data_IF_439596052237
#
_entry.id   IF_439596052237
#
_cell.length_a   1.000
_cell.length_b   1.000
_cell.length_c   1.000
_cell.angle_alpha   90.00
_cell.angle_beta   90.00
_cell.angle_gamma   90.00
#
_symmetry.space_group_name_H-M   'P 1'
#
loop_
_entity.id
_entity.type
_entity.pdbx_description
1 polymer ?
#
# COMPACT_ATOMS: atom_id res chain seq x y z
N UNK A 1 18.27 -1.93 -0.47
CA UNK A 1 17.85 -3.23 0.13
C UNK A 1 17.48 -3.85 -1.21
N UNK A 2 17.73 -5.31 -1.08
CA UNK A 2 16.66 -6.15 -1.67
C UNK A 2 15.42 -6.13 -1.43
N UNK A 3 14.39 -5.96 -2.66
CA UNK A 3 12.89 -5.53 -2.51
C UNK A 3 12.61 -6.92 -1.69
N UNK A 4 12.89 -7.91 -2.54
CA UNK A 4 12.37 -9.66 -2.11
C UNK A 4 13.41 -10.00 -0.78
N UNK A 5 14.22 -9.16 0.15
CA UNK A 5 14.59 -9.72 1.35
C UNK A 5 13.62 -10.79 2.44
N UNK A 6 12.08 -10.68 2.53
CA UNK A 6 11.30 -11.18 2.92
C UNK A 6 10.38 -11.97 2.07
N UNK A 7 10.52 -13.38 1.65
CA UNK A 7 9.90 -14.04 0.75
C UNK A 7 9.35 -15.36 1.58
N UNK A 8 7.77 -15.67 0.55
CA UNK A 8 7.18 -16.73 1.22
C UNK A 8 7.89 -17.79 1.03
N UNK A 9 8.77 -17.85 -0.13
CA UNK A 9 9.36 -19.01 -0.76
C UNK A 9 11.62 -18.45 -0.72
N UNK A 10 12.01 -18.24 0.06
CA UNK A 10 13.36 -17.80 -0.27
C UNK A 10 14.14 -18.92 -1.02
N UNK A 11 13.62 -19.84 -1.51
CA UNK A 11 14.70 -20.62 -2.52
C UNK A 11 14.19 -20.55 -3.69
N UNK A 12 13.16 -20.22 -4.05
CA UNK A 12 12.55 -20.27 -5.53
C UNK A 12 12.98 -18.84 -6.33
N UNK A 13 14.17 -18.07 -6.31
CA UNK A 13 13.95 -16.41 -7.34
C UNK A 13 12.85 -15.93 -7.50
N UNK A 14 11.69 -16.55 -6.81
CA UNK A 14 10.42 -15.55 -7.12
C UNK A 14 10.08 -14.74 -6.34
N UNK A 15 9.64 -13.49 -7.13
CA UNK A 15 9.44 -12.13 -6.22
C UNK A 15 7.63 -12.28 -6.11
N UNK A 16 7.40 -13.02 -6.00
CA UNK A 16 5.85 -13.50 -5.51
C UNK A 16 5.91 -13.62 -3.84
N UNK A 17 4.42 -12.83 -3.62
CA UNK A 17 3.98 -13.13 -1.79
C UNK A 17 5.75 -12.60 -1.51
N UNK A 18 5.84 -11.47 -1.70
CA UNK A 18 7.55 -10.82 -0.43
C UNK A 18 7.31 -9.69 -0.43
N UNK A 19 8.45 -8.97 0.58
CA UNK A 19 8.27 -7.64 1.12
C UNK A 19 9.47 -7.33 1.34
N UNK A 20 9.82 -5.77 1.66
CA UNK A 20 11.08 -5.34 2.19
C UNK A 20 11.20 -5.30 3.16
N UNK A 21 12.74 -5.50 3.30
CA UNK A 21 12.97 -5.23 4.81
C UNK A 21 12.27 -3.73 5.76
N UNK A 22 12.40 -3.95 6.92
CA UNK A 22 11.55 -3.18 7.63
C UNK A 22 12.49 -1.43 7.15
N UNK A 23 11.04 -0.55 7.02
CA UNK A 23 11.72 1.00 6.65
C UNK A 23 11.80 1.58 8.45
N UNK A 24 12.56 2.53 8.89
CA UNK A 24 12.38 2.69 9.88
C UNK A 24 11.38 4.48 9.96
N UNK A 25 10.91 3.83 10.45
CA UNK A 25 10.19 5.91 9.85
C UNK A 25 10.33 6.56 10.79
N UNK A 26 11.05 6.43 12.04
CA UNK A 26 11.22 7.30 12.95
C UNK A 26 12.26 8.14 12.35
N UNK A 27 12.84 7.72 11.15
CA UNK A 27 14.29 8.40 10.37
C UNK A 27 13.44 9.65 9.42
N UNK A 28 12.15 9.13 9.30
CA UNK A 28 11.64 9.81 8.23
C UNK A 28 10.42 10.74 8.57
N UNK A 29 9.59 10.62 9.91
CA UNK A 29 8.94 11.21 9.97
C UNK A 29 8.79 11.76 11.54
N UNK A 30 8.88 11.90 12.63
CA UNK A 30 9.43 12.27 13.99
C UNK A 30 9.77 10.93 14.54
N UNK A 31 10.80 11.40 15.77
CA UNK A 31 11.45 10.59 16.65
C UNK A 31 10.82 9.49 17.19
N UNK A 32 9.08 9.63 17.30
CA UNK A 32 8.25 8.67 17.43
C UNK A 32 7.61 8.33 16.86
N UNK A 33 8.18 8.07 15.20
CA UNK A 33 7.23 7.44 14.04
C UNK A 33 6.48 8.07 13.11
N UNK A 34 5.43 7.89 13.24
CA UNK A 34 4.50 8.22 12.00
C UNK A 34 3.30 7.67 12.58
N UNK A 35 2.31 9.09 12.98
CA UNK A 35 0.85 8.63 13.16
C UNK A 35 0.14 7.64 12.92
N UNK A 36 -0.76 6.96 12.96
CA UNK A 36 -1.23 6.04 12.69
C UNK A 36 -2.33 4.92 13.28
N UNK A 37 -3.84 5.26 13.28
CA UNK A 37 -4.99 4.89 13.92
C UNK A 37 -4.79 5.13 15.80
N UNK A 38 -4.40 4.00 16.32
CA UNK A 38 -4.16 4.10 17.90
C UNK A 38 -2.74 4.41 18.04
N UNK A 39 -1.69 4.70 17.56
CA UNK A 39 -0.45 5.13 17.72
C UNK A 39 0.99 5.31 16.92
N UNK A 40 1.82 5.52 17.38
CA UNK A 40 2.90 6.09 16.62
C UNK A 40 3.64 4.36 15.94
N UNK A 41 3.90 4.31 15.00
CA UNK A 41 4.32 3.71 13.81
C UNK A 41 5.59 3.47 13.57
N UNK A 42 6.45 2.91 14.36
CA UNK A 42 8.22 2.83 13.97
C UNK A 42 8.57 2.37 12.35
N UNK A 43 7.85 1.33 12.44
CA UNK A 43 8.40 0.27 11.15
C UNK A 43 7.78 0.32 10.12
N UNK A 44 7.67 0.19 8.88
CA UNK A 44 6.90 0.07 7.43
C UNK A 44 7.63 -1.16 6.88
N UNK A 45 6.95 -2.04 6.37
CA UNK A 45 7.15 -2.90 5.20
C UNK A 45 6.32 -2.65 3.83
N UNK A 46 6.90 -2.84 2.91
CA UNK A 46 6.47 -2.57 1.81
C UNK A 46 6.43 -4.12 1.27
N UNK A 47 5.08 -4.27 0.97
CA UNK A 47 4.95 -6.13 0.33
C UNK A 47 4.39 -5.98 -1.27
N UNK A 48 4.77 -7.03 -2.21
CA UNK A 48 4.56 -7.42 -3.56
C UNK A 48 3.00 -7.55 -3.82
N UNK A 49 2.17 -7.71 -3.29
CA UNK A 49 0.39 -7.39 -3.13
C UNK A 49 -0.24 -6.34 -3.06
N UNK A 50 0.62 -5.29 -3.15
CA UNK A 50 -0.07 -4.33 -3.79
C UNK A 50 -0.42 -3.19 -2.15
N UNK A 51 0.08 -3.75 -1.08
CA UNK A 51 0.13 -2.62 0.02
C UNK A 51 1.11 -2.28 1.07
N UNK A 52 0.96 -1.50 1.68
CA UNK A 52 2.17 -1.26 2.91
C UNK A 52 1.38 -2.06 4.86
N UNK A 53 2.49 -2.44 4.94
CA UNK A 53 2.27 -2.65 6.76
C UNK A 53 2.64 -2.70 7.82
N UNK A 54 2.35 -2.38 9.12
CA UNK A 54 3.40 -2.01 10.31
C UNK A 54 3.63 -2.94 11.28
N UNK A 55 5.08 -2.55 11.68
CA UNK A 55 5.44 -3.66 12.69
C UNK A 55 5.81 -4.92 12.36
N UNK A 56 4.90 -5.32 11.01
CA UNK A 56 5.42 -7.06 10.76
C UNK A 56 5.05 -6.71 8.59
N UNK A 57 5.58 -7.77 7.99
CA UNK A 57 5.62 -8.20 6.62
C UNK A 57 4.21 -8.43 6.98
N UNK A 58 3.54 -8.35 5.65
CA UNK A 58 2.31 -9.31 5.39
C UNK A 58 2.77 -9.84 3.97
N UNK A 59 2.46 -11.44 3.64
CA UNK A 59 2.73 -12.10 2.44
C UNK A 59 1.71 -12.91 1.99
N UNK A 60 0.89 -12.25 3.30
CA UNK A 60 -0.96 -12.44 2.57
C UNK A 60 -0.74 -12.54 1.11
N UNK A 61 -1.63 -12.91 -0.02
CA UNK A 61 -1.64 -12.94 -1.45
C UNK A 61 -3.40 -13.06 -1.71
N UNK A 62 -3.76 -13.38 -0.71
CA UNK A 62 -5.90 -13.87 -0.41
C UNK A 62 -6.35 -12.90 0.57
N UNK A 63 -7.21 -12.05 0.18
CA UNK A 63 -7.71 -11.39 1.27
C UNK A 63 -9.11 -12.02 1.18
N UNK A 64 -9.31 -12.77 2.11
CA UNK A 64 -10.76 -12.90 2.25
C UNK A 64 -11.59 -12.22 2.88
N UNK A 65 -11.25 -11.43 3.50
CA UNK A 65 -11.71 -10.04 3.88
C UNK A 65 -11.05 -9.10 4.00
N UNK A 66 -11.42 -7.95 3.75
CA UNK A 66 -11.03 -6.51 3.92
C UNK A 66 -11.75 -5.48 5.23
N UNK A 67 -11.63 -5.58 6.54
CA UNK A 67 -10.28 -5.29 6.79
C UNK A 67 -9.80 -6.80 7.27
N UNK A 68 -8.35 -6.78 7.10
CA UNK A 68 -8.16 -8.72 7.39
C UNK A 68 -8.54 -9.06 8.84
N UNK A 69 -7.63 -10.31 9.07
CA UNK A 69 -7.83 -10.48 10.02
C UNK A 69 -7.11 -9.82 11.28
N UNK A 70 -7.59 -10.59 12.40
CA UNK A 70 -7.34 -9.79 13.91
C UNK A 70 -5.53 -10.00 13.50
N UNK A 71 -4.75 -11.05 13.44
CA UNK A 71 -3.45 -11.58 13.29
C UNK A 71 -2.42 -10.71 12.00
N UNK A 72 -3.40 -10.42 11.19
CA UNK A 72 -2.94 -9.77 10.31
C UNK A 72 -2.10 -8.17 10.78
N UNK A 73 -1.00 -7.51 10.45
CA UNK A 73 -0.52 -6.48 10.73
C UNK A 73 -1.35 -5.18 10.21
N UNK A 74 -1.47 -4.22 10.88
CA UNK A 74 -2.47 -2.71 9.99
C UNK A 74 -1.66 -2.50 9.27
N UNK A 75 -2.57 -1.89 7.99
CA UNK A 75 -2.13 -1.73 6.67
C UNK A 75 -2.97 -1.09 5.62
N UNK A 76 -2.15 -0.37 4.83
CA UNK A 76 -2.66 0.47 3.64
C UNK A 76 -2.48 0.04 2.72
N UNK A 77 -3.57 -0.19 2.08
CA UNK A 77 -3.68 -1.34 0.57
C UNK A 77 -4.35 -0.13 -0.32
N UNK A 78 -3.41 0.07 -1.19
CA UNK A 78 -3.91 1.01 -1.94
C UNK A 78 -4.54 0.15 -3.53
N UNK A 79 -4.10 -1.17 -3.70
CA UNK A 79 -4.59 -1.94 -4.53
C UNK A 79 -4.16 -3.46 -3.94
N UNK A 80 -4.59 -4.47 -3.53
CA UNK A 80 -4.23 -5.50 -3.06
C UNK A 80 -5.14 -6.68 -3.41
N UNK A 81 -3.93 -7.35 -3.99
CA UNK A 81 -4.22 -8.54 -4.85
C UNK A 81 -3.39 -9.51 -4.85
N UNK A 82 -3.35 -11.00 -5.79
CA UNK A 82 -2.47 -11.89 -5.79
C UNK A 82 -1.73 -11.13 -6.74
N UNK A 83 -0.78 -10.93 -6.21
CA UNK A 83 0.10 -9.98 -7.52
C UNK A 83 1.68 -10.39 -7.35
N UNK A 84 2.53 -10.89 -8.70
CA UNK A 84 3.46 -11.40 -9.41
C UNK A 84 4.65 -10.50 -10.05
N UNK A 85 5.81 -10.21 -9.40
CA UNK A 85 6.71 -9.43 -9.45
C UNK A 85 7.68 -10.26 -10.83
N UNK A 86 7.84 -11.93 -10.86
CA UNK A 86 8.20 -12.41 -11.13
C UNK A 86 8.43 -12.56 -13.01
N UNK A 87 9.02 -11.91 -14.18
CA UNK A 87 9.09 -12.27 -15.36
C UNK A 87 8.63 -13.54 -15.69
N UNK A 88 8.07 -13.17 -17.00
CA UNK A 88 7.04 -13.88 -17.77
C UNK A 88 8.27 -14.86 -18.54
N UNK A 89 8.55 -15.87 -17.80
CA UNK A 89 9.61 -16.82 -19.05
C UNK A 89 10.99 -16.06 -18.66
N UNK A 90 11.49 -16.24 -19.59
CA UNK A 90 12.62 -15.45 -20.28
C UNK A 90 13.14 -13.93 -20.26
N UNK A 91 11.42 -13.27 -20.15
CA UNK A 91 11.36 -11.54 -20.61
C UNK A 91 11.92 -11.04 -19.83
N UNK A 92 12.11 -9.56 -20.02
CA UNK A 92 12.75 -8.85 -18.90
C UNK A 92 11.62 -8.35 -17.91
N UNK A 93 12.31 -7.91 -16.58
CA UNK A 93 11.60 -7.84 -15.82
C UNK A 93 11.03 -6.29 -15.87
N UNK A 94 9.51 -6.28 -16.43
CA UNK A 94 9.01 -5.17 -16.19
C UNK A 94 7.85 -4.26 -14.83
N UNK A 95 8.09 -5.50 -14.06
CA UNK A 95 6.74 -4.97 -13.04
C UNK A 95 7.97 -4.53 -11.75
N UNK A 96 8.10 -3.54 -11.25
CA UNK A 96 8.97 -2.93 -10.10
C UNK A 96 7.72 -2.21 -8.85
N UNK A 97 9.06 -2.00 -7.91
CA UNK A 97 8.50 -1.29 -6.74
C UNK A 97 9.40 -0.41 -6.12
N UNK A 98 9.40 0.92 -6.63
CA UNK A 98 9.88 1.62 -6.02
C UNK A 98 9.65 2.91 -4.36
N UNK A 99 10.81 2.93 -3.74
CA UNK A 99 10.24 3.69 -2.83
C UNK A 99 11.29 4.74 -2.26
N UNK A 100 11.07 6.13 -2.36
CA UNK A 100 11.36 7.27 -2.42
C UNK A 100 10.78 7.76 -0.70
N UNK A 101 12.15 8.15 -0.41
CA UNK A 101 11.83 9.06 1.59
C UNK A 101 12.60 10.78 1.09
N UNK A 102 11.87 11.93 1.74
CA UNK A 102 12.71 13.13 1.99
C UNK A 102 12.26 13.04 3.84
N UNK A 103 13.50 13.30 4.03
CA UNK A 103 13.56 13.48 5.80
C UNK A 103 13.54 15.09 6.30
N UNK A 104 13.42 15.55 5.29
CA UNK A 104 13.34 17.15 5.36
C UNK A 104 11.71 17.50 5.03
N UNK A 105 11.45 17.06 4.18
CA UNK A 105 9.54 17.07 4.31
C UNK A 105 8.78 16.24 4.68
N UNK A 106 9.31 15.33 5.31
CA UNK A 106 8.91 14.25 6.03
C UNK A 106 8.24 13.43 5.00
N UNK A 107 8.58 12.96 4.00
CA UNK A 107 7.76 12.06 3.12
C UNK A 107 8.24 10.60 2.38
N UNK A 108 7.09 9.89 2.80
CA UNK A 108 7.29 8.39 1.87
C UNK A 108 6.41 8.52 0.76
N UNK A 109 7.33 7.75 -0.33
CA UNK A 109 6.34 7.11 -1.58
C UNK A 109 6.74 5.85 -1.94
N UNK A 110 5.42 5.30 -2.46
CA UNK A 110 5.74 3.77 -2.35
C UNK A 110 5.20 3.73 -4.17
N UNK A 111 5.79 3.43 -5.20
CA UNK A 111 4.72 3.00 -6.56
C UNK A 111 5.19 1.58 -7.14
N UNK A 112 4.29 0.92 -6.81
CA UNK A 112 4.34 -0.67 -8.03
C UNK A 112 4.07 -0.06 -9.32
N UNK A 113 4.86 -0.19 -10.56
CA UNK A 113 5.03 -0.07 -11.86
C UNK A 113 5.02 -1.35 -12.42
N UNK A 114 3.93 -1.30 -13.47
CA UNK A 114 3.40 -2.55 -13.70
C UNK A 114 3.16 -3.77 -13.51
N UNK A 115 2.47 -3.96 -12.29
CA UNK A 115 2.59 -4.98 -11.16
C UNK A 115 1.86 -6.41 -11.70
N UNK A 116 2.24 -7.42 -11.98
CA UNK A 116 1.74 -8.50 -12.49
C UNK A 116 0.55 -9.25 -11.83
N UNK A 117 0.13 -9.95 -11.96
CA UNK A 117 -0.49 -10.95 -11.29
C UNK A 117 0.04 -12.14 -11.39
N UNK A 118 -0.88 -13.02 -10.34
CA UNK A 118 -0.33 -14.25 -9.78
C UNK A 118 0.07 -15.03 -11.12
N UNK A 119 0.91 -16.32 -11.08
CA UNK A 119 1.72 -17.29 -11.83
C UNK A 119 2.01 -16.21 -13.42
N UNK A 120 2.84 -15.24 -12.40
CA UNK A 120 3.94 -14.82 -13.61
C UNK A 120 3.17 -14.04 -14.97
N UNK A 121 1.73 -14.11 -14.64
CA UNK A 121 1.04 -13.16 -15.98
C UNK A 121 1.01 -11.40 -15.80
N UNK A 122 1.44 -11.16 -16.76
CA UNK A 122 1.84 -9.85 -17.43
C UNK A 122 0.66 -9.09 -18.12
N UNK A 123 -0.19 -9.65 -17.90
CA UNK A 123 -1.42 -9.36 -19.52
C UNK A 123 -1.97 -8.29 -19.08
N UNK A 124 -2.15 -7.96 -17.55
CA UNK A 124 -2.82 -6.85 -16.87
C UNK A 124 -1.91 -6.05 -15.91
N UNK A 125 -1.04 -5.43 -16.23
CA UNK A 125 -0.06 -4.65 -15.67
C UNK A 125 -1.29 -3.78 -14.58
N UNK A 126 -0.57 -3.16 -13.59
CA UNK A 126 -1.04 -2.27 -12.51
C UNK A 126 -0.08 -1.66 -12.27
N UNK A 127 -0.08 0.16 -12.35
CA UNK A 127 0.32 1.14 -11.88
C UNK A 127 -0.46 1.92 -10.65
N UNK A 128 0.30 2.18 -9.85
CA UNK A 128 -0.32 3.04 -8.71
C UNK A 128 0.78 3.36 -7.49
N UNK A 129 0.46 4.15 -6.89
CA UNK A 129 1.45 4.95 -5.81
C UNK A 129 0.51 5.00 -4.24
N UNK A 130 1.56 4.98 -3.47
CA UNK A 130 0.87 5.41 -2.08
C UNK A 130 2.17 6.64 -1.96
N UNK A 131 1.45 7.51 -1.19
CA UNK A 131 2.06 8.96 -0.83
C UNK A 131 2.15 9.06 0.79
N UNK A 132 2.94 8.92 1.38
CA UNK A 132 2.85 9.07 2.80
C UNK A 132 3.23 10.79 3.09
N UNK A 133 2.49 11.54 3.93
CA UNK A 133 3.49 12.93 4.19
C UNK A 133 2.72 13.92 5.43
N UNK A 134 3.74 14.49 6.16
CA UNK A 134 3.42 15.35 7.29
C UNK A 134 2.64 16.23 7.12
N UNK A 135 1.92 16.34 7.87
CA UNK A 135 1.21 17.94 7.26
C UNK A 135 1.13 18.91 8.71
N UNK A 136 1.91 18.70 10.05
CA UNK A 136 1.95 19.30 10.84
C UNK A 136 3.44 19.35 11.04
N UNK A 137 4.08 20.42 11.76
CA UNK A 137 5.72 20.86 12.32
C UNK A 137 5.55 19.82 13.26
N UNK A 138 4.23 19.19 13.83
CA UNK A 138 4.09 18.86 15.39
C UNK A 138 4.74 16.95 14.79
N UNK A 139 4.23 16.69 13.88
CA UNK A 139 4.01 15.55 13.12
C UNK A 139 2.74 14.54 13.55
N UNK A 140 2.03 15.07 14.34
CA UNK A 140 0.93 14.69 14.66
C UNK A 140 -0.13 14.12 13.67
N UNK A 141 -0.41 14.69 12.24
CA UNK A 141 -0.67 14.74 11.35
C UNK A 141 -0.39 13.78 9.89
N UNK A 142 -0.87 13.15 9.25
CA UNK A 142 -0.63 12.75 8.35
C UNK A 142 -1.44 12.15 7.26
N UNK A 143 -1.01 13.54 6.22
CA UNK A 143 -1.99 12.28 4.60
C UNK A 143 -1.54 11.57 4.13
N UNK A 144 -2.19 10.33 3.77
CA UNK A 144 -2.20 9.45 3.44
C UNK A 144 -3.07 9.32 2.01
N UNK A 145 -2.39 9.39 0.89
CA UNK A 145 -3.12 10.30 -0.32
C UNK A 145 -2.40 8.55 -1.81
N UNK A 146 -3.36 7.97 -2.09
CA UNK A 146 -3.79 7.03 -2.97
C UNK A 146 -3.54 7.80 -4.52
N UNK A 147 -2.55 7.28 -5.42
CA UNK A 147 -3.02 7.62 -6.78
C UNK A 147 -2.97 6.43 -7.81
N UNK A 148 -3.79 6.56 -8.71
CA UNK A 148 -4.25 5.27 -10.02
C UNK A 148 -3.26 5.90 -11.46
N UNK A 149 -2.84 5.02 -11.83
CA UNK A 149 -2.46 5.54 -13.28
C UNK A 149 -3.11 3.97 -14.48
N UNK A 150 -2.63 3.25 -13.87
CA UNK A 150 -3.56 2.33 -15.18
C UNK A 150 -3.99 1.11 -14.25
N UNK A 151 -5.34 0.69 -14.00
CA UNK A 151 -5.64 -0.48 -13.46
C UNK A 151 -6.23 -1.21 -14.08
N UNK A 152 -6.32 -2.47 -14.32
CA UNK A 152 -7.10 -4.09 -14.70
C UNK A 152 -7.90 -4.51 -13.53
N UNK A 153 -9.20 -4.55 -13.52
CA UNK A 153 -9.94 -5.89 -12.54
C UNK A 153 -9.11 -6.94 -12.55
N UNK A 154 -8.71 -7.35 -11.77
CA UNK A 154 -8.19 -8.20 -10.42
C UNK A 154 -8.95 -8.72 -9.95
N UNK A 155 -9.72 -8.49 -9.28
CA UNK A 155 -10.62 -9.19 -7.61
C UNK A 155 -9.81 -8.14 -6.85
N UNK A 156 -9.26 -6.86 -6.92
CA UNK A 156 -8.24 -6.49 -5.99
C UNK A 156 -9.32 -5.67 -4.67
N UNK A 157 -9.02 -5.56 -3.65
CA UNK A 157 -9.19 -4.96 -2.60
C UNK A 157 -8.53 -3.76 -2.11
N UNK A 158 -9.08 -2.35 -1.65
CA UNK A 158 -8.22 -1.67 -0.89
C UNK A 158 -9.00 -0.59 -0.23
N UNK A 159 -8.32 0.06 0.54
CA UNK A 159 -8.38 0.82 1.80
C UNK A 159 -7.01 1.20 2.79
N UNK A 160 -7.61 1.29 4.24
CA UNK A 160 -6.85 1.50 5.37
C UNK A 160 -7.08 0.47 6.45
N UNK A 161 -7.17 -0.55 6.68
CA UNK A 161 -7.46 -1.89 7.40
C UNK A 161 -6.65 -0.86 8.78
N UNK A 162 -7.83 -0.96 9.94
CA UNK A 162 -6.91 -0.37 10.82
C UNK A 162 -7.45 -1.63 12.42
N UNK A 163 -7.89 -2.56 11.57
CA UNK A 163 -8.41 -4.27 12.31
C UNK A 163 -9.31 -3.53 12.96
N UNK A 164 -10.38 -2.83 12.75
CA UNK A 164 -11.55 -2.19 13.89
C UNK A 164 -12.38 -2.10 12.54
N UNK A 165 -13.78 -2.77 12.50
CA UNK A 165 -14.73 -2.21 11.14
C UNK A 165 -15.28 -1.16 11.72
N UNK A 166 -14.94 -0.35 12.45
CA UNK A 166 -15.45 1.12 12.50
C UNK A 166 -14.87 2.16 12.41
N UNK A 167 -13.32 2.17 12.24
CA UNK A 167 -12.63 2.77 12.15
C UNK A 167 -11.66 2.91 10.46
N UNK A 168 -12.15 1.62 10.30
CA UNK A 168 -10.86 1.16 8.18
C UNK A 168 -12.14 2.29 7.69
N UNK A 169 -10.94 2.22 6.53
CA UNK A 169 -11.48 2.77 5.14
C UNK A 169 -11.64 1.76 4.36
N UNK A 170 -12.70 1.49 3.61
CA UNK A 170 -12.76 1.02 2.30
C UNK A 170 -12.77 2.25 1.03
N UNK A 171 -11.85 2.21 0.19
CA UNK A 171 -11.99 2.68 -1.30
C UNK A 171 -13.17 2.29 -2.03
N UNK A 172 -14.02 3.49 -2.86
CA UNK A 172 -14.95 3.27 -3.20
C UNK A 172 -15.11 1.62 -3.96
N UNK A 173 -16.00 1.03 -3.88
CA UNK A 173 -15.87 -0.26 -5.00
C UNK A 173 -14.61 -1.40 -4.43
N UNK A 174 -14.26 -1.40 -3.44
CA UNK A 174 -13.12 -2.10 -2.90
C UNK A 174 -13.60 -3.64 -3.15
N UNK A 175 -13.27 -4.60 -3.49
CA UNK A 175 -13.44 -6.17 -4.05
C UNK A 175 -14.77 -5.98 -4.75
N UNK A 176 -15.62 -5.15 -5.42
CA UNK A 176 -16.40 -5.26 -7.14
C UNK A 176 -15.84 -5.19 -8.12
N UNK A 177 -16.79 -5.43 -9.39
CA UNK A 177 -16.21 -5.75 -10.49
C UNK A 177 -16.02 -4.30 -11.21
N UNK A 178 -16.25 -3.51 -10.46
CA UNK A 178 -16.05 -1.88 -10.83
C UNK A 178 -14.57 -1.12 -10.21
N UNK A 179 -14.01 -2.02 -9.61
CA UNK A 179 -13.25 -1.13 -8.19
C UNK A 179 -12.00 -0.68 -9.37
N UNK A 180 -11.55 -0.84 -10.24
CA UNK A 180 -10.54 -0.75 -11.14
C UNK A 180 -10.94 0.44 -12.03
N UNK A 181 -12.04 0.86 -12.44
CA UNK A 181 -12.56 1.88 -13.03
C UNK A 181 -12.99 2.90 -12.57
N UNK A 182 -13.56 2.47 -11.08
CA UNK A 182 -14.32 3.67 -10.10
C UNK A 182 -12.64 4.37 -9.25
N UNK A 183 -11.51 3.55 -9.00
CA UNK A 183 -10.06 4.07 -8.49
C UNK A 183 -10.00 5.18 -9.86
N UNK A 184 -9.82 4.81 -10.75
CA UNK A 184 -9.34 5.64 -12.00
C UNK A 184 -9.92 7.04 -12.72
N UNK A 185 -11.32 7.05 -11.79
CA UNK A 185 -12.48 8.13 -12.75
C UNK A 185 -13.06 8.79 -11.23
N UNK A 186 -12.96 8.25 -9.96
CA UNK A 186 -14.05 9.07 -9.03
C UNK A 186 -12.72 9.59 -8.19
N UNK A 187 -13.13 10.32 -7.12
CA UNK A 187 -11.85 11.09 -6.49
C UNK A 187 -12.76 11.55 -4.97
N UNK A 188 -11.89 11.65 -3.91
CA UNK A 188 -12.30 12.83 -2.80
C UNK A 188 -11.88 14.30 -2.71
N UNK A 189 -10.91 14.24 -4.22
CA UNK A 189 -9.94 15.55 -3.85
C UNK A 189 -10.20 16.51 -4.98
N UNK A 190 -11.12 16.50 -5.93
CA UNK A 190 -11.59 17.14 -7.08
C UNK A 190 -10.55 16.62 -8.02
N UNK A 191 -9.36 15.69 -8.38
CA UNK A 191 -8.39 15.34 -8.83
C UNK A 191 -8.56 13.32 -9.78
N UNK A 192 -9.31 13.26 -10.43
CA UNK A 192 -9.66 12.32 -10.98
C UNK A 192 -8.49 10.89 -10.59
N UNK A 193 -8.89 9.80 -10.10
CA UNK A 193 -7.26 8.58 -9.86
C UNK A 193 -6.71 9.43 -8.25
N UNK A 194 -6.99 10.21 -7.66
CA UNK A 194 -6.49 10.75 -6.31
C UNK A 194 -7.37 10.87 -5.53
N UNK A 195 -7.28 10.24 -4.41
CA UNK A 195 -8.12 9.81 -2.94
C UNK A 195 -7.33 10.07 -1.97
N UNK A 196 -7.67 10.89 -0.84
CA UNK A 196 -6.50 11.28 0.16
C UNK A 196 -7.57 11.23 1.38
N UNK A 197 -6.68 10.74 2.30
CA UNK A 197 -7.08 10.65 3.75
C UNK A 197 -6.19 11.26 4.57
N UNK A 198 -6.59 11.69 5.83
CA UNK A 198 -6.06 12.22 7.15
C UNK A 198 -6.00 11.16 8.45
N UNK A 199 -4.71 10.65 9.02
CA UNK A 199 -4.66 10.05 9.83
C UNK A 199 -3.90 11.26 11.00
N UNK A 200 -4.49 10.83 11.88
CA UNK A 200 -3.83 11.53 13.36
C UNK A 200 -4.29 10.90 14.83
N UNK A 201 -4.72 11.30 15.89
CA UNK A 201 -4.30 10.79 16.88
C UNK A 201 -6.04 10.07 17.42
N UNK A 202 -7.25 11.03 16.69
CA UNK A 202 -8.46 11.23 16.57
C UNK A 202 -8.96 9.84 15.41
N UNK A 203 -7.78 9.15 14.85
CA UNK A 203 -8.32 8.39 14.12
C UNK A 203 -7.95 8.69 12.26
N UNK A 204 -9.05 8.13 11.54
CA UNK A 204 -8.92 8.18 10.01
C UNK A 204 -9.60 8.96 9.68
N UNK A 205 -9.79 10.10 8.64
CA UNK A 205 -11.20 10.65 7.87
C UNK A 205 -10.61 11.04 6.81
N UNK A 206 -11.50 11.64 5.80
CA UNK A 206 -11.23 11.66 4.30
C UNK A 206 -10.96 13.27 4.81
N UNK A 207 -9.99 13.74 3.83
CA UNK A 207 -9.29 14.82 3.52
C UNK A 207 -9.99 16.30 3.27
N UNK A 208 -10.47 17.47 3.94
CA UNK A 208 -10.92 18.36 3.71
C UNK A 208 -12.55 18.18 4.36
N UNK A 209 -13.13 17.43 5.53
CA UNK A 209 -14.19 16.66 5.70
C UNK A 209 -14.06 16.97 7.78
#
# INVERSE_FOLDING_TARGET
GSFCGRASNPASNQMDDCSSDGIDLTSIFSANGMPFYDGMQTELFINTNGNVSFGASNLGYQNASFPGEVTEPLMIAPYFYDADLTPEGDTEQTSRVYQWFDQNTHELMVTWENLGRYSRKHDKPNTFQLHLSQLTDSGECIAIEFRFLELFNVGAKGGIDTKNAATQIELPGSGGGDFSSKLLTDTNVNSPGVFVYVADDGGIQEYGN
#
